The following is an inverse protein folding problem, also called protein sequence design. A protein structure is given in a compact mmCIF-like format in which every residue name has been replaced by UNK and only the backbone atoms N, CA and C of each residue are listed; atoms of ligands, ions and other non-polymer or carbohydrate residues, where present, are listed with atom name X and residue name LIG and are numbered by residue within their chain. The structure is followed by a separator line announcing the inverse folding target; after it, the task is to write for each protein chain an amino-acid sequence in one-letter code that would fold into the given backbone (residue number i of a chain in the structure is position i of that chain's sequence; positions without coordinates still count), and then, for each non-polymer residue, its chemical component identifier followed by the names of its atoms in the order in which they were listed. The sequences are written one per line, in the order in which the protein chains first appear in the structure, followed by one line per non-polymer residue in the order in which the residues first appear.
data_IF_162804950386
#
_entry.id   IF_162804950386
#
_cell.length_a   1.000
_cell.length_b   1.000
_cell.length_c   1.000
_cell.angle_alpha   90.00
_cell.angle_beta   90.00
_cell.angle_gamma   90.00
#
_symmetry.space_group_name_H-M   'P 1'
#
loop_
_entity.id
_entity.type
_entity.pdbx_description
1 polymer ?
#
# COMPACT_ATOMS: atom_id res chain seq x y z
N UNK A 1 18.58 29.46 3.46
CA UNK A 1 18.22 28.88 3.99
C UNK A 1 17.23 28.82 3.63
N UNK A 2 17.65 28.38 4.21
CA UNK A 2 16.68 28.20 4.44
C UNK A 2 15.80 27.36 4.61
N UNK A 3 15.83 27.73 4.72
CA UNK A 3 15.34 27.35 5.14
C UNK A 3 14.75 26.89 5.56
N UNK A 4 15.02 27.12 5.44
CA UNK A 4 14.54 27.16 6.27
C UNK A 4 13.97 26.24 6.34
N UNK A 5 14.19 25.47 6.17
CA UNK A 5 13.07 24.04 6.43
C UNK A 5 13.09 24.14 7.71
N UNK A 6 11.80 23.71 8.60
CA UNK A 6 12.13 23.16 10.02
C UNK A 6 12.43 21.79 9.98
N UNK A 7 12.90 21.31 11.18
CA UNK A 7 13.44 20.41 12.17
C UNK A 7 12.16 19.51 11.83
N UNK A 8 11.37 19.39 12.35
CA UNK A 8 10.19 19.54 12.66
C UNK A 8 9.62 18.91 11.68
N UNK A 9 9.53 19.21 10.45
CA UNK A 9 8.55 18.64 9.04
C UNK A 9 9.67 18.05 8.32
N UNK A 10 10.13 16.87 8.89
CA UNK A 10 10.45 15.88 8.43
C UNK A 10 9.75 14.35 7.71
N UNK A 11 9.54 14.23 6.88
CA UNK A 11 9.00 13.52 6.19
C UNK A 11 8.98 11.37 7.15
N UNK A 12 7.98 10.88 7.20
CA UNK A 12 8.07 9.66 7.17
C UNK A 12 9.28 8.85 6.34
N UNK A 13 9.84 8.14 6.78
CA UNK A 13 10.72 7.25 6.43
C UNK A 13 10.19 6.72 5.37
N UNK A 14 9.03 5.84 5.42
CA UNK A 14 8.84 5.11 4.77
C UNK A 14 8.11 5.42 3.32
N UNK A 15 8.15 6.86 3.16
CA UNK A 15 7.61 7.54 1.88
C UNK A 15 9.23 7.35 0.90
N UNK A 16 9.76 7.07 1.61
CA UNK A 16 11.31 7.28 0.67
C UNK A 16 11.90 5.57 0.30
N UNK A 17 11.01 4.56 1.30
CA UNK A 17 11.66 3.21 1.09
C UNK A 17 11.21 2.77 -0.50
N UNK A 18 11.99 2.11 -0.93
CA UNK A 18 11.62 1.72 -2.49
C UNK A 18 10.73 0.30 -2.53
N UNK A 19 9.48 0.47 -3.20
CA UNK A 19 8.47 -0.82 -3.36
C UNK A 19 8.97 -1.70 -3.43
N UNK A 20 10.43 -2.10 -4.09
CA UNK A 20 11.07 -3.29 -4.85
C UNK A 20 11.07 -3.80 -3.11
N UNK A 21 11.60 -2.85 -1.85
CA UNK A 21 11.90 -3.09 -0.84
C UNK A 21 10.48 -4.03 0.63
N UNK A 22 9.46 -3.26 -0.26
CA UNK A 22 8.30 -3.18 0.56
C UNK A 22 7.60 -4.64 0.44
N UNK A 23 7.04 -4.28 -0.82
CA UNK A 23 6.57 -5.87 -1.80
C UNK A 23 6.57 -6.98 -1.08
N UNK A 24 8.08 -7.11 -1.61
CA UNK A 24 8.26 -8.90 -0.51
C UNK A 24 7.78 -9.23 0.91
N UNK A 25 7.72 -7.76 1.41
CA UNK A 25 7.48 -8.32 2.78
C UNK A 25 6.26 -8.67 2.88
N UNK A 26 5.02 -7.82 2.09
CA UNK A 26 3.77 -8.20 2.15
C UNK A 26 3.36 -9.47 1.62
N UNK A 27 4.33 -10.00 0.27
CA UNK A 27 4.16 -11.49 -0.34
C UNK A 27 4.63 -12.25 0.97
N UNK A 28 5.67 -12.15 1.84
CA UNK A 28 5.74 -13.05 2.62
C UNK A 28 4.72 -13.21 3.64
N UNK A 29 4.37 -12.37 4.21
CA UNK A 29 3.11 -11.87 5.26
C UNK A 29 1.93 -12.70 4.76
N UNK A 30 1.65 -12.74 3.61
CA UNK A 30 0.55 -13.71 2.42
C UNK A 30 0.89 -14.94 2.70
N UNK A 31 2.18 -15.45 2.14
CA UNK A 31 2.82 -16.93 2.09
C UNK A 31 2.85 -17.33 3.28
N UNK A 32 3.08 -16.62 4.57
CA UNK A 32 3.12 -17.23 5.92
C UNK A 32 1.56 -17.79 6.05
N UNK A 33 0.72 -17.28 6.06
CA UNK A 33 -0.44 -17.98 5.91
C UNK A 33 -1.39 -18.47 5.14
N UNK A 34 -0.91 -19.45 4.12
CA UNK A 34 -1.27 -19.88 3.12
C UNK A 34 -1.51 -19.52 1.89
N UNK A 35 -1.75 -17.65 1.72
CA UNK A 35 -1.92 -16.77 0.95
C UNK A 35 -0.71 -16.76 -0.17
N UNK A 36 -1.27 -16.32 -1.32
CA UNK A 36 -0.65 -16.35 -2.70
C UNK A 36 -0.21 -15.18 -2.85
N UNK A 37 1.74 -15.11 -3.83
CA UNK A 37 1.48 -13.44 -4.66
C UNK A 37 0.18 -13.16 -5.30
N UNK A 38 -0.01 -13.61 -5.86
CA UNK A 38 -1.25 -13.96 -6.93
C UNK A 38 -2.39 -12.91 -6.48
N UNK A 39 -2.60 -13.66 -5.07
CA UNK A 39 -3.96 -12.34 -4.73
C UNK A 39 -3.36 -11.41 -3.91
N UNK A 40 -1.92 -11.33 -3.84
CA UNK A 40 -1.35 -10.02 -3.14
C UNK A 40 -1.39 -8.63 -4.50
N UNK A 41 -0.79 -9.46 -5.71
CA UNK A 41 -0.98 -8.71 -6.94
C UNK A 41 -2.04 -8.20 -7.22
N UNK A 42 -3.34 -9.11 -7.30
CA UNK A 42 -4.37 -8.69 -7.41
C UNK A 42 -4.97 -7.30 -6.70
N UNK A 43 -4.64 -8.06 -5.68
CA UNK A 43 -4.73 -6.42 -4.53
C UNK A 43 -4.34 -5.14 -5.07
N UNK A 44 -3.00 -4.98 -5.34
CA UNK A 44 -2.48 -3.87 -5.59
C UNK A 44 -3.10 -3.93 -6.89
N UNK A 45 -3.14 -4.24 -8.35
CA UNK A 45 -4.20 -3.90 -9.39
C UNK A 45 -5.72 -3.11 -8.82
N UNK A 46 -6.22 -3.99 -8.11
CA UNK A 46 -7.41 -3.11 -7.86
C UNK A 46 -7.36 -2.10 -7.14
N UNK A 47 -6.24 -2.15 -6.09
CA UNK A 47 -6.05 -0.80 -5.68
C UNK A 47 -5.40 0.56 -6.10
N UNK A 48 -4.78 0.15 -6.66
CA UNK A 48 -4.11 1.25 -7.51
C UNK A 48 -4.41 1.14 -9.15
N UNK A 49 -5.00 0.29 -9.89
CA UNK A 49 -5.21 0.53 -11.28
C UNK A 49 -4.03 -0.18 -12.14
N UNK A 50 -2.86 0.10 -11.23
CA UNK A 50 -1.71 -0.68 -12.29
C UNK A 50 -2.07 -1.78 -12.90
N UNK A 51 -1.73 -2.10 -13.96
CA UNK A 51 -1.47 -3.66 -14.64
C UNK A 51 -0.26 -4.56 -14.38
N UNK A 52 -0.11 -5.75 -14.34
CA UNK A 52 0.67 -6.41 -13.61
C UNK A 52 2.36 -6.06 -14.30
N UNK A 53 2.29 -5.76 -15.67
CA UNK A 53 3.05 -5.63 -16.35
C UNK A 53 3.82 -4.38 -15.67
N UNK A 54 3.17 -2.85 -14.95
CA UNK A 54 3.22 -2.06 -14.41
C UNK A 54 3.77 -1.95 -13.39
N UNK A 55 3.39 -2.86 -12.39
CA UNK A 55 3.59 -3.03 -11.01
C UNK A 55 4.97 -3.72 -11.25
N UNK A 56 5.59 -4.90 -12.07
CA UNK A 56 7.24 -5.31 -12.21
C UNK A 56 7.81 -3.92 -12.22
N UNK A 57 7.45 -3.21 -13.55
CA UNK A 57 8.37 -2.00 -13.95
C UNK A 57 8.60 -1.10 -12.71
N UNK A 58 7.41 -0.87 -11.80
CA UNK A 58 7.75 0.03 -9.92
C UNK A 58 8.99 -0.44 -9.36
N UNK A 59 8.52 -1.86 -9.63
CA UNK A 59 9.45 -2.81 -8.95
C UNK A 59 11.57 -2.64 -9.35
N UNK A 60 11.39 -2.71 -10.44
CA UNK A 60 12.77 -3.09 -11.30
C UNK A 60 12.75 -1.51 -11.56
N UNK A 61 11.97 -0.45 -11.79
CA UNK A 61 12.29 1.18 -11.12
C UNK A 61 13.19 1.27 -9.76
N UNK A 62 12.67 0.54 -9.24
CA UNK A 62 13.01 1.06 -7.64
C UNK A 62 12.44 2.31 -7.31
N UNK A 63 10.90 2.25 -7.94
CA UNK A 63 10.19 3.34 -7.15
C UNK A 63 10.02 3.64 -6.02
N UNK A 64 10.16 4.57 -5.22
CA UNK A 64 9.67 4.71 -3.58
C UNK A 64 8.17 4.93 -3.64
N UNK A 65 7.90 4.73 -2.44
CA UNK A 65 6.29 4.53 -2.15
C UNK A 65 5.81 6.20 -2.31
N UNK A 66 6.58 7.00 -2.49
CA UNK A 66 5.69 8.14 -2.67
C UNK A 66 5.78 8.23 -4.20
N UNK A 67 6.42 7.71 -5.16
CA UNK A 67 6.47 8.04 -6.66
C UNK A 67 4.88 6.71 -6.77
N UNK A 68 5.63 5.45 -6.54
CA UNK A 68 4.44 4.97 -6.18
C UNK A 68 3.20 4.85 -6.35
N UNK A 69 2.51 5.86 -5.22
CA UNK A 69 1.24 6.00 -5.23
C UNK A 69 1.11 7.07 -6.19
N UNK A 70 1.83 8.29 -6.49
CA UNK A 70 1.95 9.18 -7.13
C UNK A 70 1.69 9.12 -8.98
N UNK A 71 2.11 8.02 -9.33
CA UNK A 71 2.41 7.12 -10.22
C UNK A 71 0.91 6.27 -10.77
N UNK A 72 0.19 5.51 -9.69
CA UNK A 72 -0.86 5.15 -9.75
C UNK A 72 -1.86 5.89 -10.90
N UNK A 73 -2.01 4.47 -11.96
CA UNK A 73 -2.95 5.09 -13.19
C UNK A 73 -4.66 5.49 -12.55
N UNK A 74 -4.76 4.67 -11.39
CA UNK A 74 -6.47 5.31 -11.39
C UNK A 74 -6.67 4.46 -9.91
N UNK A 75 -6.28 4.85 -8.74
CA UNK A 75 -6.89 4.95 -7.63
C UNK A 75 -8.19 4.69 -7.50
N UNK A 76 -8.44 3.13 -6.45
CA UNK A 76 -9.68 2.88 -6.46
C UNK A 76 -10.76 3.41 -5.61
N UNK A 77 -11.63 4.67 -6.27
CA UNK A 77 -12.17 5.07 -4.93
C UNK A 77 -12.84 4.60 -4.32
N UNK A 78 -13.36 3.29 -4.22
CA UNK A 78 -14.28 1.93 -3.30
C UNK A 78 -13.08 1.77 -2.16
N UNK A 79 -11.37 3.00 -2.39
CA UNK A 79 -10.90 1.82 -1.34
C UNK A 79 -11.09 3.15 0.02
N UNK A 80 -12.43 3.83 0.12
CA UNK A 80 -12.30 4.89 1.11
C UNK A 80 -13.30 3.99 1.89
N UNK A 81 -13.90 2.96 1.51
CA UNK A 81 -14.78 1.47 1.94
C UNK A 81 -13.59 0.62 3.24
N UNK A 82 -12.93 0.97 3.07
CA UNK A 82 -11.43 0.31 3.39
C UNK A 82 -11.22 0.90 5.35
N UNK A 83 -11.71 0.17 6.49
CA UNK A 83 -11.99 0.97 7.82
C UNK A 83 -10.98 0.08 8.69
N UNK A 84 -11.05 0.05 9.75
CA UNK A 84 -10.43 -0.11 10.91
C UNK A 84 -9.33 -0.33 11.39
N UNK A 85 -8.78 -1.45 12.29
CA UNK A 85 -7.13 -1.12 13.17
C UNK A 85 -6.33 -2.22 12.08
N UNK A 86 -5.21 -1.13 11.79
CA UNK A 86 -3.97 -2.25 11.26
C UNK A 86 -2.80 -1.66 12.08
N UNK A 87 -2.07 -2.33 12.34
CA UNK A 87 -0.66 -1.87 12.99
C UNK A 87 -1.02 -0.63 13.94
N UNK A 88 -1.85 -1.28 14.81
CA UNK A 88 -2.45 -0.11 16.15
C UNK A 88 -2.86 1.31 15.38
N UNK A 89 -3.09 1.29 14.37
CA UNK A 89 -3.53 2.37 13.90
C UNK A 89 -5.53 2.72 12.78
N UNK A 90 -6.42 3.24 13.08
CA UNK A 90 -7.58 3.82 12.57
C UNK A 90 -7.35 3.75 11.14
N UNK A 91 -7.02 3.38 9.97
CA UNK A 91 -6.72 3.25 8.80
C UNK A 91 -7.61 4.97 8.48
N UNK A 92 -9.26 5.33 9.17
CA UNK A 92 -10.05 6.19 8.66
C UNK A 92 -9.76 7.35 9.26
N UNK A 93 -8.93 7.33 10.09
CA UNK A 93 -8.71 8.16 11.24
C UNK A 93 -7.16 9.08 10.57
N UNK A 94 -6.64 8.33 10.20
CA UNK A 94 -4.85 8.93 9.05
C UNK A 94 -5.33 9.88 7.85
N UNK A 95 -4.69 11.16 8.77
CA UNK A 95 -4.57 12.37 7.94
C UNK A 95 -3.91 12.84 6.87
N UNK A 96 -2.63 12.27 6.67
CA UNK A 96 -2.00 12.54 5.64
C UNK A 96 -2.61 11.73 4.44
N UNK A 97 -2.18 12.01 3.28
CA UNK A 97 -2.93 11.43 2.18
C UNK A 97 -2.37 10.28 1.75
N UNK A 98 -0.76 10.45 1.66
CA UNK A 98 0.05 9.29 1.28
C UNK A 98 -0.04 8.09 2.52
N UNK A 99 0.35 8.92 3.84
CA UNK A 99 0.20 7.96 4.82
C UNK A 99 -1.25 7.21 5.28
N UNK A 100 -2.56 7.86 4.63
CA UNK A 100 -3.02 6.92 4.12
C UNK A 100 -3.41 5.82 3.70
N UNK A 101 -3.39 5.69 2.18
CA UNK A 101 -3.15 5.14 1.11
C UNK A 101 -1.89 3.97 1.62
N UNK A 102 -1.05 4.32 2.28
CA UNK A 102 -0.14 3.41 2.98
C UNK A 102 -0.77 2.47 3.70
N UNK A 103 -1.54 2.82 4.57
CA UNK A 103 -2.15 2.09 5.90
C UNK A 103 -3.51 1.15 4.83
N UNK A 104 -4.57 2.15 4.12
CA UNK A 104 -4.84 1.08 3.30
C UNK A 104 -4.78 -0.15 2.53
N UNK A 105 -3.54 0.03 1.56
CA UNK A 105 -2.73 -1.07 1.55
C UNK A 105 -2.33 -2.23 2.86
N UNK A 106 -1.52 -1.85 3.59
CA UNK A 106 -1.58 -2.42 5.02
C UNK A 106 -2.68 -3.12 5.83
N UNK A 107 -3.67 -2.50 5.65
CA UNK A 107 -5.47 -3.03 5.97
C UNK A 107 -5.87 -3.92 5.26
N UNK A 108 -5.40 -4.34 3.33
CA UNK A 108 -5.90 -5.00 2.77
C UNK A 108 -4.87 -6.34 2.65
N UNK A 109 -3.64 -6.54 3.05
CA UNK A 109 -2.68 -7.07 3.36
C UNK A 109 -3.14 -7.76 4.61
N UNK A 110 -3.32 -7.71 5.51
CA UNK A 110 -3.42 -8.22 6.86
C UNK A 110 -4.63 -8.98 6.55
N UNK A 111 -5.68 -8.36 6.05
CA UNK A 111 -7.04 -9.05 5.97
C UNK A 111 -6.76 -10.24 5.56
N UNK A 112 -6.03 -9.98 4.12
CA UNK A 112 -5.75 -11.29 3.34
C UNK A 112 -5.02 -12.61 4.47
N UNK A 113 -4.40 -11.91 5.24
CA UNK A 113 -3.17 -12.42 6.02
C UNK A 113 -4.06 -13.25 6.84
N UNK A 114 -5.12 -12.46 7.31
CA UNK A 114 -6.40 -13.31 8.64
C UNK A 114 -7.13 -14.47 7.67
N UNK A 115 -7.21 -14.31 6.56
CA UNK A 115 -8.22 -15.38 6.16
C UNK A 115 -8.99 -14.98 5.50
N UNK A 116 -9.38 -13.80 5.47
CA UNK A 116 -10.60 -13.34 4.39
C UNK A 116 -10.65 -13.47 3.01
N UNK A 117 -11.83 -13.92 2.56
CA UNK A 117 -12.14 -14.51 1.01
C UNK A 117 -11.54 -13.12 0.25
N UNK A 118 -10.79 -13.13 -0.69
CA UNK A 118 -10.43 -12.24 -1.52
C UNK A 118 -11.69 -11.17 -2.31
N UNK A 119 -12.96 -11.66 -2.65
CA UNK A 119 -13.98 -10.84 -2.77
C UNK A 119 -14.53 -10.13 -2.12
N UNK A 120 -13.90 -10.44 -0.55
CA UNK A 120 -14.57 -9.59 0.60
C UNK A 120 -13.77 -8.25 0.87
N UNK A 121 -12.38 -8.93 0.37
CA UNK A 121 -11.51 -7.40 0.60
C UNK A 121 -11.30 -6.30 -0.62
N UNK A 122 -12.12 -6.96 -1.83
CA UNK A 122 -11.96 -6.16 -2.75
C UNK A 122 -13.37 -5.30 -2.43
N UNK A 123 -13.43 -4.57 -1.90
CA UNK A 123 -14.73 -3.56 -1.80
C UNK A 123 -15.75 -3.43 -2.80
N UNK A 124 -17.13 -3.31 -2.92
CA UNK A 124 -17.60 -3.21 -4.03
C UNK A 124 -19.02 -2.22 -3.72
#
# INVERSE_FOLDING_TARGET
MPILRSPSIKEPRIYSIAWASLYPLYVAKAERKGRTKEEVDQILRWLTGYRQKQLETKIAQRADLRTFFADAPAMNPLRTKIEGLVCGVRVETVVDPLMREIRRLDKLIDELARGKPLDRILRS
#
